data_IF_763153388783
#
_entry.id   IF_763153388783
#
_cell.length_a   1.000
_cell.length_b   1.000
_cell.length_c   1.000
_cell.angle_alpha   90.00
_cell.angle_beta   90.00
_cell.angle_gamma   90.00
#
_symmetry.space_group_name_H-M   'P 1'
#
loop_
_entity.id
_entity.type
_entity.pdbx_description
1 polymer ?
#
# COMPACT_ATOMS: atom_id res chain seq x y z
N UNK A 1 6.65 8.49 15.92
CA UNK A 1 6.87 9.94 14.76
C UNK A 1 5.01 10.14 15.33
N UNK A 2 5.25 11.73 15.54
CA UNK A 2 3.50 12.34 15.55
C UNK A 2 3.11 12.21 13.94
N UNK A 3 2.32 11.39 13.99
CA UNK A 3 2.03 11.47 12.53
C UNK A 3 0.51 12.20 11.99
N UNK A 4 0.91 13.34 11.61
CA UNK A 4 -0.10 14.74 11.19
C UNK A 4 -1.46 13.79 10.68
N UNK A 5 -2.39 13.99 10.94
CA UNK A 5 -4.12 13.11 10.72
C UNK A 5 -4.40 14.60 9.82
N UNK A 6 -4.66 14.49 8.57
CA UNK A 6 -5.67 15.38 7.82
C UNK A 6 -6.83 15.11 7.72
N UNK A 7 -7.75 16.36 8.02
CA UNK A 7 -9.25 15.96 7.63
C UNK A 7 -9.44 15.68 6.41
N UNK A 8 -11.15 15.65 6.09
CA UNK A 8 -11.29 15.26 4.95
C UNK A 8 -11.42 16.45 3.94
N UNK A 9 -11.84 17.41 4.50
CA UNK A 9 -11.60 18.78 4.27
C UNK A 9 -10.09 19.15 3.04
N UNK A 10 -9.20 18.85 3.64
CA UNK A 10 -7.74 18.72 3.55
C UNK A 10 -7.56 17.54 2.27
N UNK A 11 -7.72 16.43 2.34
CA UNK A 11 -7.92 15.32 1.59
C UNK A 11 -8.52 15.96 0.32
N UNK A 12 -9.58 16.42 0.21
CA UNK A 12 -10.78 16.78 -1.15
C UNK A 12 -9.56 17.82 -1.73
N UNK A 13 -9.36 19.13 -1.23
CA UNK A 13 -8.41 19.93 -1.31
C UNK A 13 -7.13 19.20 -2.36
N UNK A 14 -6.32 18.38 -1.81
CA UNK A 14 -5.68 17.25 -3.01
C UNK A 14 -6.02 16.51 -3.45
N UNK A 15 -6.87 15.92 -3.89
CA UNK A 15 -7.77 15.37 -4.59
C UNK A 15 -9.02 16.27 -5.38
N UNK A 16 -9.23 17.48 -6.30
CA UNK A 16 -9.87 17.73 -6.74
C UNK A 16 -11.12 17.25 -7.53
N UNK A 17 -10.20 16.44 -8.02
CA UNK A 17 -11.65 15.32 -9.08
C UNK A 17 -11.83 14.24 -8.07
N UNK A 18 -11.61 14.03 -7.01
CA UNK A 18 -12.27 12.87 -6.21
C UNK A 18 -13.70 13.97 -5.58
N UNK A 19 -14.89 13.61 -5.83
CA UNK A 19 -16.33 13.66 -5.00
C UNK A 19 -15.93 13.62 -3.29
N UNK A 20 -16.21 14.25 -2.41
CA UNK A 20 -16.06 14.16 -1.57
C UNK A 20 -17.37 13.10 -1.45
N UNK A 21 -18.33 12.91 -1.65
CA UNK A 21 -18.72 11.57 -1.75
C UNK A 21 -18.43 10.10 -1.84
N UNK A 22 -17.19 10.00 -2.86
CA UNK A 22 -16.97 9.16 -3.68
C UNK A 22 -16.10 8.70 -2.05
N UNK A 23 -15.04 9.67 -1.19
CA UNK A 23 -14.50 9.45 -0.70
C UNK A 23 -15.28 8.94 0.64
N UNK A 24 -16.48 9.12 1.02
CA UNK A 24 -17.42 8.89 2.03
C UNK A 24 -17.73 7.35 1.75
N UNK A 25 -17.93 7.29 0.34
CA UNK A 25 -18.38 5.74 -0.13
C UNK A 25 -17.17 4.77 0.02
N UNK A 26 -15.75 5.17 -0.18
CA UNK A 26 -14.63 4.13 0.24
C UNK A 26 -14.27 4.01 1.87
N UNK A 27 -14.94 5.11 2.51
CA UNK A 27 -14.91 4.99 4.12
C UNK A 27 -15.85 3.74 3.99
N UNK A 28 -16.99 3.92 3.38
CA UNK A 28 -18.50 2.77 4.12
C UNK A 28 -17.82 1.67 3.63
N UNK A 29 -17.29 1.21 2.20
CA UNK A 29 -16.62 0.29 2.07
C UNK A 29 -15.66 -0.47 2.49
N UNK A 30 -14.77 0.38 3.49
CA UNK A 30 -14.05 0.51 4.95
C UNK A 30 -12.58 0.18 3.46
N UNK A 31 -12.39 0.65 2.46
CA UNK A 31 -11.42 0.89 1.34
C UNK A 31 -10.77 1.70 2.20
N UNK A 32 -10.71 2.89 2.58
CA UNK A 32 -10.38 4.23 3.49
C UNK A 32 -10.42 3.82 4.72
N UNK A 33 -9.74 4.00 5.43
CA UNK A 33 -10.25 4.28 6.96
C UNK A 33 -10.07 5.64 7.63
N UNK A 34 -10.69 6.17 8.26
CA UNK A 34 -10.31 7.63 9.14
C UNK A 34 -9.59 7.17 10.52
N UNK A 35 -8.81 7.86 11.33
CA UNK A 35 -8.37 7.59 12.59
C UNK A 35 -9.52 6.79 13.24
N UNK A 36 -8.96 5.95 14.39
CA UNK A 36 -10.11 5.49 15.42
C UNK A 36 -10.34 4.42 14.97
N UNK A 37 -10.92 3.10 15.95
CA UNK A 37 -11.56 2.21 15.71
C UNK A 37 -12.80 1.93 15.01
N UNK A 38 -13.91 3.30 15.00
CA UNK A 38 -14.74 3.52 14.04
C UNK A 38 -14.60 4.61 13.52
N UNK A 39 -15.14 4.67 12.57
CA UNK A 39 -15.58 6.18 11.57
C UNK A 39 -16.21 7.12 12.31
N UNK A 40 -16.36 8.36 12.91
CA UNK A 40 -17.03 9.01 13.31
C UNK A 40 -18.30 9.63 12.60
N UNK A 41 -19.62 9.54 13.28
CA UNK A 41 -20.65 9.37 12.38
C UNK A 41 -20.96 10.66 11.71
N UNK A 42 -20.16 11.87 11.98
CA UNK A 42 -19.83 13.06 11.28
C UNK A 42 -18.62 12.59 10.59
N UNK A 43 -18.85 13.03 8.99
CA UNK A 43 -17.85 12.95 8.37
C UNK A 43 -17.04 13.90 8.03
N UNK A 44 -17.23 15.51 8.99
CA UNK A 44 -16.29 16.43 9.02
C UNK A 44 -15.53 15.96 10.67
N UNK A 45 -15.59 15.19 11.30
CA UNK A 45 -14.60 14.62 12.48
C UNK A 45 -13.85 13.72 12.03
N UNK A 46 -13.45 13.36 10.44
CA UNK A 46 -12.69 12.59 10.21
C UNK A 46 -11.51 12.92 10.13
N UNK A 47 -10.66 12.17 10.36
CA UNK A 47 -9.12 12.10 10.66
C UNK A 47 -8.24 11.35 9.57
N UNK A 48 -7.72 11.59 8.77
CA UNK A 48 -6.99 10.79 7.81
C UNK A 48 -5.23 10.26 8.04
N UNK A 49 -4.95 8.89 8.25
CA UNK A 49 -3.28 9.47 8.46
C UNK A 49 -2.76 9.49 6.59
N UNK A 50 -1.59 9.98 6.69
CA UNK A 50 -0.71 9.94 5.59
C UNK A 50 -1.16 8.78 5.01
N UNK A 51 -0.91 7.19 5.10
CA UNK A 51 -1.21 5.93 4.47
C UNK A 51 -2.42 5.78 4.00
N UNK A 52 -3.71 6.31 4.84
CA UNK A 52 -5.25 6.54 4.59
C UNK A 52 -4.71 7.49 3.15
N UNK A 53 -4.71 8.28 3.42
CA UNK A 53 -4.63 9.57 1.91
C UNK A 53 -3.95 9.05 0.87
N UNK A 54 -2.81 8.26 0.92
CA UNK A 54 -2.22 7.74 -0.04
C UNK A 54 -3.06 6.65 -1.03
N UNK A 55 -3.93 6.28 -0.07
CA UNK A 55 -4.92 4.89 -0.55
C UNK A 55 -5.86 5.87 -1.50
N UNK A 56 -6.33 6.85 -0.93
CA UNK A 56 -7.48 7.82 -1.57
C UNK A 56 -6.80 8.19 -2.85
N UNK A 57 -5.64 8.59 -2.94
CA UNK A 57 -5.12 9.18 -4.84
C UNK A 57 -4.58 7.83 -5.32
N UNK A 58 -4.57 6.21 -4.86
CA UNK A 58 -4.25 5.37 -5.26
C UNK A 58 -5.62 4.53 -5.79
N UNK A 59 -6.35 4.93 -5.28
CA UNK A 59 -8.30 4.42 -5.52
C UNK A 59 -8.68 5.61 -7.19
N UNK A 60 -8.29 6.93 -6.56
CA UNK A 60 -8.29 7.83 -7.75
C UNK A 60 -7.76 7.44 -8.75
N UNK A 61 -6.14 7.16 -8.82
CA UNK A 61 -5.66 6.26 -10.16
C UNK A 61 -6.50 5.51 -10.50
N UNK A 62 -6.62 4.19 -9.96
CA UNK A 62 -7.22 3.08 -10.27
C UNK A 62 -8.16 3.34 -11.11
N UNK A 63 -9.07 4.44 -10.41
CA UNK A 63 -10.68 5.07 -11.51
C UNK A 63 -10.42 5.46 -12.30
N UNK A 64 -9.82 6.69 -12.17
CA UNK A 64 -9.81 7.71 -13.29
C UNK A 64 -8.56 7.66 -14.41
N UNK A 65 -7.51 6.88 -13.91
CA UNK A 65 -6.82 6.85 -15.03
C UNK A 65 -6.32 5.36 -15.70
N UNK A 66 -6.69 4.34 -14.72
CA UNK A 66 -6.70 3.04 -15.47
C UNK A 66 -8.27 2.64 -15.66
N UNK A 67 -9.23 3.09 -15.58
CA UNK A 67 -11.07 2.71 -16.06
C UNK A 67 -10.89 1.44 -14.90
N UNK A 68 -10.81 1.34 -13.97
CA UNK A 68 -10.79 0.25 -13.05
C UNK A 68 -12.08 -0.13 -13.00
N UNK A 69 -13.06 -0.87 -13.12
CA UNK A 69 -14.79 -1.21 -12.65
C UNK A 69 -14.82 -0.78 -10.92
N UNK A 70 -15.46 -0.46 -10.35
CA UNK A 70 -15.70 -0.57 -8.89
C UNK A 70 -15.73 -1.63 -8.21
N UNK A 71 -16.34 -2.16 -8.44
CA UNK A 71 -16.94 -4.01 -8.25
C UNK A 71 -15.53 -4.70 -8.11
N UNK A 72 -14.37 -4.02 -9.52
CA UNK A 72 -13.25 -4.72 -9.16
C UNK A 72 -12.20 -4.14 -8.37
N UNK A 73 -12.11 -3.23 -8.06
CA UNK A 73 -11.44 -2.70 -6.86
C UNK A 73 -10.89 -3.26 -5.52
N UNK A 74 -11.85 -3.98 -4.87
CA UNK A 74 -11.47 -4.74 -3.58
C UNK A 74 -10.29 -5.84 -4.00
N UNK A 75 -10.43 -6.36 -5.22
CA UNK A 75 -9.69 -7.38 -5.69
C UNK A 75 -8.45 -7.03 -6.00
N UNK A 76 -8.05 -5.67 -6.44
CA UNK A 76 -6.92 -5.21 -6.66
C UNK A 76 -6.34 -4.37 -6.06
N UNK A 77 -7.12 -4.08 -4.53
CA UNK A 77 -7.05 -3.46 -3.48
C UNK A 77 -6.14 -4.41 -2.94
N UNK A 78 -6.79 -5.51 -2.84
CA UNK A 78 -6.07 -6.87 -2.15
C UNK A 78 -4.95 -7.24 -2.57
N UNK A 79 -4.62 -7.09 -3.71
CA UNK A 79 -3.26 -7.39 -4.56
C UNK A 79 -2.45 -6.78 -4.30
N UNK A 80 -2.77 -5.37 -4.92
CA UNK A 80 -1.95 -4.12 -4.16
C UNK A 80 -1.08 -4.10 -2.72
N UNK A 81 -2.13 -4.63 -1.39
CA UNK A 81 -1.73 -4.58 -0.09
C UNK A 81 -0.76 -5.96 -0.16
N UNK A 82 -1.22 -7.14 -0.62
CA UNK A 82 -0.51 -8.23 -0.30
C UNK A 82 1.12 -7.71 -0.79
N UNK A 83 1.15 -7.49 -1.82
CA UNK A 83 2.77 -6.53 -2.73
C UNK A 83 3.24 -5.74 -1.91
N UNK A 84 2.67 -4.88 -1.28
CA UNK A 84 3.21 -4.41 0.14
C UNK A 84 3.42 -4.51 1.29
N UNK A 85 3.01 -5.78 2.00
CA UNK A 85 3.34 -6.27 2.72
C UNK A 85 4.16 -7.23 2.69
N UNK A 86 4.54 -8.18 1.04
CA UNK A 86 5.26 -8.65 0.89
C UNK A 86 6.75 -7.93 0.64
N UNK A 87 6.93 -6.62 0.03
CA UNK A 87 8.03 -5.33 0.10
C UNK A 87 8.42 -5.24 1.55
N UNK A 88 7.43 -4.76 2.47
CA UNK A 88 8.05 -4.80 3.87
C UNK A 88 8.28 -5.96 4.30
N UNK A 89 8.14 -7.08 4.41
CA UNK A 89 8.51 -8.82 4.36
C UNK A 89 10.15 -8.49 4.17
N UNK A 90 10.12 -8.16 2.59
CA UNK A 90 11.65 -8.60 2.05
C UNK A 90 12.23 -7.23 2.83
N UNK A 91 12.09 -6.60 3.21
CA UNK A 91 12.26 -4.74 3.49
C UNK A 91 13.24 -5.11 5.71
N UNK A 92 12.22 -5.91 6.07
CA UNK A 92 12.34 -6.77 7.57
C UNK A 92 13.37 -7.53 6.94
N UNK A 93 13.72 -8.75 6.56
CA UNK A 93 14.53 -9.61 6.49
C UNK A 93 15.78 -8.61 5.82
N UNK A 94 15.77 -7.95 5.12
CA UNK A 94 17.02 -7.30 4.78
C UNK A 94 17.72 -6.37 6.09
N UNK A 95 17.07 -5.45 6.58
CA UNK A 95 17.10 -4.57 7.34
C UNK A 95 17.58 -5.36 8.47
N UNK A 96 17.12 -6.92 9.00
CA UNK A 96 18.26 -8.45 9.78
C UNK A 96 19.70 -8.41 9.04
N UNK A 97 19.33 -8.91 7.98
CA UNK A 97 20.81 -9.27 7.30
C UNK A 97 21.76 -7.89 7.87
N UNK A 98 21.17 -6.68 7.59
CA UNK A 98 21.88 -5.18 7.60
C UNK A 98 22.61 -5.61 8.74
N UNK A 99 22.24 -6.45 9.79
CA UNK A 99 22.43 -6.02 11.44
C UNK A 99 23.20 -7.45 12.11
N UNK A 100 23.70 -8.18 10.91
CA UNK A 100 24.32 -9.87 10.91
C UNK A 100 25.84 -9.55 11.02
N UNK A 101 26.63 -9.74 12.32
CA UNK A 101 27.95 -10.16 12.13
C UNK A 101 28.29 -10.21 10.28
N UNK A 102 29.29 -10.22 9.52
CA UNK A 102 30.24 -10.05 8.40
C UNK A 102 29.56 -11.68 7.78
N UNK A 103 30.10 -12.60 8.96
CA UNK A 103 30.61 -13.76 7.98
C UNK A 103 29.15 -14.94 8.33
N UNK A 104 28.25 -14.62 9.10
CA UNK A 104 26.88 -14.76 9.26
C UNK A 104 26.29 -14.36 8.04
N UNK A 105 26.24 -12.87 7.67
CA UNK A 105 25.52 -12.49 6.63
C UNK A 105 26.29 -13.60 5.00
N UNK A 106 27.46 -13.16 5.06
CA UNK A 106 28.34 -14.19 3.87
C UNK A 106 28.07 -15.87 3.65
N UNK A 107 26.98 -16.25 5.06
CA UNK A 107 26.32 -17.80 4.59
C UNK A 107 24.90 -17.77 4.35
N UNK A 108 24.39 -16.52 4.62
CA UNK A 108 23.20 -16.55 4.36
C UNK A 108 22.89 -16.23 3.34
N UNK A 109 23.78 -15.04 2.46
CA UNK A 109 23.93 -14.88 0.77
C UNK A 109 24.28 -15.62 -0.20
N UNK A 110 25.38 -17.19 0.41
CA UNK A 110 25.12 -18.07 -0.40
C UNK A 110 24.45 -19.00 -0.26
N UNK A 111 23.35 -19.01 0.10
CA UNK A 111 22.38 -19.85 0.77
C UNK A 111 21.00 -19.59 -0.27
N UNK A 112 20.96 -18.15 -0.58
CA UNK A 112 19.61 -17.36 -0.97
C UNK A 112 19.75 -17.89 -2.41
N UNK A 113 20.83 -17.66 -2.72
CA UNK A 113 21.67 -17.59 -4.41
C UNK A 113 21.61 -19.10 -4.72
N UNK A 114 20.06 -19.38 -4.95
CA UNK A 114 19.72 -20.72 -5.77
C UNK A 114 20.81 -20.93 -7.31
N UNK A 115 20.80 -22.19 -7.39
CA UNK A 115 22.12 -22.38 -8.56
C UNK A 115 21.72 -21.50 -9.60
N UNK A 116 22.96 -21.07 -10.02
CA UNK A 116 22.35 -19.76 -11.04
C UNK A 116 21.32 -20.61 -12.34
N UNK A 117 20.63 -19.83 -13.04
CA UNK A 117 20.08 -19.96 -14.76
C UNK A 117 21.37 -20.04 -15.24
N UNK A 118 21.99 -21.25 -15.19
CA UNK A 118 22.67 -21.54 -16.29
C UNK A 118 22.27 -21.73 -17.53
N UNK A 119 22.68 -21.82 -18.58
CA UNK A 119 21.88 -21.45 -19.74
C UNK A 119 21.38 -23.38 -20.20
N UNK A 120 20.23 -23.60 -20.51
CA UNK A 120 20.03 -24.39 -21.73
C UNK A 120 19.18 -23.55 -22.78
N UNK A 121 19.65 -23.00 -23.87
CA UNK A 121 18.98 -22.90 -24.83
C UNK A 121 19.44 -23.77 -26.05
N UNK A 122 18.10 -24.43 -26.25
CA UNK A 122 18.78 -25.44 -27.35
C UNK A 122 19.34 -24.64 -28.57
N UNK A 123 20.18 -24.72 -29.51
CA UNK A 123 20.46 -24.70 -30.42
C UNK A 123 20.33 -25.64 -31.70
N UNK A 124 20.14 -25.28 -32.46
CA UNK A 124 19.24 -25.40 -32.90
C UNK A 124 18.04 -26.94 -33.43
#
# INVERSE_FOLDING_TARGET
MSTTLLTLESVSARYPDVAVQEIHWWVTQGWVRPDGDRAPEHAGDWRFHPVDVARVGLIRDLRHDMGVAEDTLPLVLSLIDQVYSLRAALRGVAGVLDRLPPEVRQVVLSATEGPEAGGNRPQP
#
